data_IF_649018218170
#
_entry.id   IF_649018218170
#
_cell.length_a   1.000
_cell.length_b   1.000
_cell.length_c   1.000
_cell.angle_alpha   90.00
_cell.angle_beta   90.00
_cell.angle_gamma   90.00
#
_symmetry.space_group_name_H-M   'P 1'
#
loop_
_entity.id
_entity.type
_entity.pdbx_description
1 polymer ?
#
# COMPACT_ATOMS: atom_id res chain seq x y z
N UNK A 1 -28.02 -19.76 29.02
CA UNK A 1 -28.90 -18.18 29.15
C UNK A 1 -27.89 -17.57 30.00
N UNK A 2 -27.48 -16.16 30.12
CA UNK A 2 -26.51 -15.72 30.81
C UNK A 2 -26.96 -15.61 32.21
N UNK A 3 -26.21 -15.35 33.41
CA UNK A 3 -26.13 -15.26 34.44
C UNK A 3 -26.42 -13.83 35.06
N UNK A 4 -27.61 -13.77 35.39
CA UNK A 4 -28.08 -12.42 35.63
C UNK A 4 -27.53 -11.58 36.98
N UNK A 5 -26.75 -12.42 37.94
CA UNK A 5 -25.81 -11.53 38.76
C UNK A 5 -24.20 -11.46 38.31
N UNK A 6 -23.90 -11.80 37.11
CA UNK A 6 -22.76 -11.55 36.43
C UNK A 6 -23.11 -10.34 35.24
N UNK A 7 -24.49 -10.32 34.99
CA UNK A 7 -24.41 -9.61 33.70
C UNK A 7 -24.86 -8.08 34.65
N UNK A 8 -25.37 -8.40 36.01
CA UNK A 8 -25.14 -7.05 36.70
C UNK A 8 -24.15 -6.54 37.46
N UNK A 9 -23.59 -7.45 37.60
CA UNK A 9 -22.04 -6.85 37.89
C UNK A 9 -21.18 -6.09 36.85
N UNK A 10 -21.10 -6.46 35.70
CA UNK A 10 -20.73 -6.03 34.27
C UNK A 10 -21.10 -4.64 33.54
N UNK A 11 -22.24 -4.78 34.51
CA UNK A 11 -23.34 -3.96 33.92
C UNK A 11 -23.00 -2.20 34.71
N UNK A 12 -22.39 -2.80 36.29
CA UNK A 12 -21.82 -1.74 36.77
C UNK A 12 -20.48 -0.98 36.29
N UNK A 13 -19.65 -1.43 35.31
CA UNK A 13 -18.43 -1.31 35.14
C UNK A 13 -17.56 -1.64 34.79
N UNK A 14 -16.38 -1.39 33.96
CA UNK A 14 -15.12 -2.39 34.52
C UNK A 14 -14.73 -3.19 35.51
N UNK A 15 -14.27 -1.53 36.39
CA UNK A 15 -13.81 -1.43 37.56
C UNK A 15 -14.47 -2.17 38.30
N UNK A 16 -15.17 -2.28 38.43
CA UNK A 16 -16.74 -2.89 40.04
C UNK A 16 -16.40 -4.41 39.40
N UNK A 17 -17.00 -5.00 37.59
CA UNK A 17 -15.93 -6.40 37.50
C UNK A 17 -14.84 -6.74 37.63
N UNK A 18 -13.92 -5.90 37.73
CA UNK A 18 -12.55 -6.49 37.58
C UNK A 18 -12.37 -6.81 38.71
N UNK A 19 -12.18 -6.15 40.15
CA UNK A 19 -12.41 -6.28 41.32
C UNK A 19 -12.98 -7.40 41.69
N UNK A 20 -14.21 -7.80 41.13
CA UNK A 20 -15.19 -8.54 41.39
C UNK A 20 -14.73 -9.95 41.18
N UNK A 21 -13.83 -9.84 40.20
CA UNK A 21 -13.13 -11.18 39.64
C UNK A 21 -11.56 -11.39 40.39
N UNK A 22 -10.98 -10.19 40.98
CA UNK A 22 -10.07 -10.13 41.90
C UNK A 22 -10.22 -10.86 43.01
N UNK A 23 -11.46 -10.44 43.67
CA UNK A 23 -12.18 -10.67 45.17
C UNK A 23 -12.05 -12.60 45.51
N UNK A 24 -13.01 -12.63 44.20
CA UNK A 24 -13.64 -14.28 44.09
C UNK A 24 -12.01 -15.06 43.63
N UNK A 25 -10.87 -14.46 43.19
CA UNK A 25 -9.90 -15.28 42.60
C UNK A 25 -9.05 -15.66 44.39
N UNK A 26 -9.18 -14.41 45.18
CA UNK A 26 -8.50 -14.69 46.38
C UNK A 26 -8.87 -15.33 47.66
N UNK A 27 -10.44 -15.89 47.48
CA UNK A 27 -11.15 -16.14 48.32
C UNK A 27 -12.13 -17.46 48.21
N UNK A 28 -11.81 -17.99 46.68
CA UNK A 28 -12.29 -19.51 46.61
C UNK A 28 -11.08 -20.03 46.17
N UNK A 29 -10.47 -20.61 47.19
CA UNK A 29 -9.58 -21.59 46.60
C UNK A 29 -9.01 -22.75 46.10
N UNK A 30 -10.98 -23.24 45.69
CA UNK A 30 -10.98 -24.31 45.02
C UNK A 30 -12.11 -24.57 44.22
N UNK A 31 -12.78 -23.27 43.61
CA UNK A 31 -13.80 -23.47 42.48
C UNK A 31 -13.56 -22.57 41.12
N UNK A 32 -13.63 -23.61 40.26
CA UNK A 32 -13.39 -22.71 38.65
C UNK A 32 -14.92 -21.76 38.39
N UNK A 33 -14.44 -20.22 39.08
CA UNK A 33 -15.65 -19.45 38.87
C UNK A 33 -16.15 -19.21 37.01
N UNK A 34 -16.37 -20.46 36.00
CA UNK A 34 -16.85 -20.31 35.03
C UNK A 34 -17.77 -18.60 35.01
N UNK A 35 -16.94 -17.55 34.24
CA UNK A 35 -18.31 -15.90 34.12
C UNK A 35 -19.04 -16.17 32.99
N UNK A 36 -20.53 -16.66 33.36
CA UNK A 36 -21.54 -16.86 32.36
C UNK A 36 -21.98 -15.52 31.72
N UNK A 37 -21.63 -15.03 30.48
CA UNK A 37 -22.46 -14.16 29.58
C UNK A 37 -22.83 -14.08 28.63
N UNK A 38 -23.18 -15.65 28.56
CA UNK A 38 -23.88 -16.36 26.97
C UNK A 38 -25.26 -15.93 26.74
N UNK A 39 -25.00 -15.56 25.69
CA UNK A 39 -26.57 -15.30 24.46
C UNK A 39 -26.88 -13.72 25.18
N UNK A 40 -26.13 -12.83 25.61
CA UNK A 40 -26.57 -11.67 26.24
C UNK A 40 -26.12 -10.45 24.84
N UNK A 41 -26.58 -9.47 24.88
CA UNK A 41 -26.38 -8.43 24.21
C UNK A 41 -26.17 -7.42 24.43
N UNK A 42 -24.66 -7.50 24.54
CA UNK A 42 -23.80 -6.37 25.23
C UNK A 42 -22.79 -5.62 24.31
N UNK A 43 -23.69 -4.85 22.62
CA UNK A 43 -23.91 -4.09 21.75
C UNK A 43 -23.52 -2.47 22.70
N UNK A 44 -22.80 -1.91 22.44
CA UNK A 44 -22.67 -0.66 23.52
C UNK A 44 -21.82 -0.53 24.70
N UNK A 45 -21.96 -1.93 25.42
CA UNK A 45 -21.34 -1.99 26.45
C UNK A 45 -19.83 -1.11 26.56
N UNK A 46 -19.49 -0.61 28.15
CA UNK A 46 -18.54 0.23 27.53
C UNK A 46 -17.34 -1.05 28.28
N UNK A 47 -16.22 -1.68 27.76
CA UNK A 47 -15.87 -3.02 28.20
C UNK A 47 -13.96 -2.86 27.60
N UNK A 48 -13.67 -1.83 27.12
CA UNK A 48 -11.95 -1.34 27.44
C UNK A 48 -11.31 -1.48 28.44
N UNK A 49 -10.55 -2.43 28.74
CA UNK A 49 -9.92 -3.38 29.72
C UNK A 49 -10.70 -4.13 31.13
N UNK A 50 -11.42 -4.63 30.61
CA UNK A 50 -12.04 -5.17 30.79
C UNK A 50 -10.93 -6.84 31.37
N UNK A 51 -11.34 -7.51 32.11
CA UNK A 51 -11.01 -9.09 32.22
C UNK A 51 -12.04 -10.35 31.98
N UNK A 52 -12.36 -10.48 31.19
CA UNK A 52 -12.96 -11.45 30.62
C UNK A 52 -12.59 -13.02 30.45
N UNK A 53 -10.99 -13.22 30.91
CA UNK A 53 -10.52 -14.18 30.58
C UNK A 53 -10.92 -15.43 31.05
N UNK A 54 -11.28 -16.52 30.58
CA UNK A 54 -12.20 -17.70 30.52
C UNK A 54 -13.52 -17.68 30.93
N UNK A 55 -13.84 -16.39 30.30
CA UNK A 55 -15.52 -15.80 30.37
C UNK A 55 -16.19 -16.62 29.28
N UNK A 56 -17.66 -16.87 29.70
CA UNK A 56 -18.32 -17.65 28.67
C UNK A 56 -19.13 -16.70 28.10
N UNK A 57 -18.72 -16.04 26.61
CA UNK A 57 -19.47 -15.23 26.10
C UNK A 57 -19.94 -15.40 24.91
N UNK A 58 -20.17 -16.97 24.87
CA UNK A 58 -20.52 -17.82 23.31
C UNK A 58 -22.13 -16.91 22.90
N UNK A 59 -22.24 -17.16 21.74
CA UNK A 59 -23.74 -16.82 21.45
C UNK A 59 -23.81 -15.23 21.45
N UNK A 60 -22.92 -14.01 22.07
CA UNK A 60 -23.34 -12.95 22.39
C UNK A 60 -23.30 -12.00 21.48
N UNK A 61 -24.00 -10.84 21.45
CA UNK A 61 -23.98 -9.77 20.44
C UNK A 61 -23.06 -8.59 21.29
N UNK A 62 -22.20 -8.50 20.08
CA UNK A 62 -21.17 -7.29 20.86
C UNK A 62 -20.76 -6.45 19.51
N UNK A 63 -21.14 -6.39 18.70
CA UNK A 63 -20.98 -5.95 17.55
C UNK A 63 -21.05 -4.43 17.95
N UNK A 64 -19.91 -3.71 17.11
CA UNK A 64 -19.53 -2.22 16.83
C UNK A 64 -19.00 -1.43 18.68
N UNK A 65 -18.77 -2.67 19.36
CA UNK A 65 -18.27 -2.64 20.79
C UNK A 65 -16.81 -2.28 20.81
N UNK A 66 -16.08 -1.16 21.86
CA UNK A 66 -14.95 -0.80 21.93
C UNK A 66 -14.21 -1.70 23.02
N UNK A 67 -13.62 -2.98 22.89
CA UNK A 67 -12.41 -3.70 23.36
C UNK A 67 -11.36 -3.50 23.18
N UNK A 68 -10.34 -1.93 23.35
CA UNK A 68 -9.48 -1.95 23.20
C UNK A 68 -8.80 -2.58 24.50
N UNK A 69 -7.60 -3.13 24.47
CA UNK A 69 -7.08 -3.63 25.31
C UNK A 69 -7.70 -4.43 26.40
N UNK A 70 -8.91 -5.34 25.90
CA UNK A 70 -9.25 -6.30 26.75
C UNK A 70 -9.07 -7.50 26.78
N UNK A 71 -8.72 -8.60 28.02
CA UNK A 71 -8.59 -9.58 28.11
C UNK A 71 -9.29 -10.45 28.20
N UNK A 72 -9.51 -11.23 27.00
CA UNK A 72 -10.69 -12.05 26.45
C UNK A 72 -9.58 -13.63 26.34
N UNK A 73 -8.38 -13.62 27.03
CA UNK A 73 -7.68 -15.26 27.21
C UNK A 73 -8.03 -16.24 28.16
N UNK A 74 -8.60 -17.20 26.94
CA UNK A 74 -9.12 -18.60 27.23
C UNK A 74 -10.96 -18.37 27.10
N UNK A 75 -11.23 -17.73 27.17
CA UNK A 75 -12.88 -17.04 26.90
C UNK A 75 -13.48 -17.90 25.53
N UNK A 76 -14.71 -18.25 25.91
CA UNK A 76 -15.26 -18.93 24.84
C UNK A 76 -16.53 -17.81 24.45
N UNK A 77 -15.92 -17.26 22.62
CA UNK A 77 -16.39 -16.55 21.89
C UNK A 77 -17.17 -17.24 20.68
N UNK A 78 -17.43 -18.42 21.10
CA UNK A 78 -18.00 -19.23 20.23
C UNK A 78 -19.76 -19.01 19.32
N UNK A 79 -19.91 -18.23 18.26
CA UNK A 79 -20.94 -17.97 17.69
C UNK A 79 -21.15 -16.58 18.26
N UNK A 80 -20.28 -15.88 18.61
CA UNK A 80 -20.65 -14.55 19.37
C UNK A 80 -20.41 -13.47 18.11
N UNK A 81 -21.52 -12.31 17.38
CA UNK A 81 -21.17 -11.53 16.89
C UNK A 81 -20.06 -10.15 17.03
N UNK A 82 -19.20 -10.13 16.95
CA UNK A 82 -18.12 -9.31 16.96
C UNK A 82 -17.95 -8.17 15.67
N UNK A 83 -18.37 -8.18 14.73
CA UNK A 83 -18.76 -7.44 13.57
C UNK A 83 -18.45 -6.35 13.90
N UNK A 84 -17.97 -5.46 13.23
CA UNK A 84 -17.38 -4.04 13.51
C UNK A 84 -16.87 -3.46 14.45
N UNK A 85 -16.21 -4.66 15.59
CA UNK A 85 -15.48 -4.55 16.81
C UNK A 85 -14.07 -3.73 16.83
N UNK A 86 -13.41 -3.16 17.88
CA UNK A 86 -12.47 -2.32 18.10
C UNK A 86 -11.71 -3.36 18.96
N UNK A 87 -10.56 -4.28 18.66
CA UNK A 87 -10.32 -5.29 19.20
C UNK A 87 -8.94 -5.18 19.27
N UNK A 88 -8.30 -3.69 19.20
CA UNK A 88 -6.90 -3.15 18.95
C UNK A 88 -6.45 -3.97 20.58
N UNK A 89 -4.79 -4.52 20.50
CA UNK A 89 -4.02 -4.92 21.40
C UNK A 89 -4.90 -5.60 22.30
N UNK A 90 -6.33 -5.99 22.06
CA UNK A 90 -6.71 -7.28 22.73
C UNK A 90 -6.24 -8.48 22.77
N UNK A 91 -6.20 -9.32 24.41
CA UNK A 91 -5.28 -10.45 24.47
C UNK A 91 -7.04 -11.55 24.03
N UNK A 92 -6.96 -12.19 23.04
CA UNK A 92 -7.81 -13.31 22.36
C UNK A 92 -6.71 -15.08 22.34
N UNK A 93 -5.67 -15.14 23.11
CA UNK A 93 -4.83 -16.08 23.33
C UNK A 93 -5.91 -17.13 23.72
N UNK A 94 -5.30 -18.00 22.86
CA UNK A 94 -6.03 -19.63 23.49
C UNK A 94 -7.90 -19.39 23.30
N UNK A 95 -8.33 -18.48 23.39
CA UNK A 95 -10.10 -18.26 23.25
C UNK A 95 -10.61 -18.77 22.22
N UNK A 96 -11.98 -19.47 22.37
CA UNK A 96 -12.79 -19.81 21.12
C UNK A 96 -13.65 -19.09 20.29
N UNK A 97 -12.95 -18.74 19.68
CA UNK A 97 -13.83 -17.75 18.62
C UNK A 97 -14.56 -18.29 17.63
N UNK A 98 -14.43 -20.16 17.67
CA UNK A 98 -15.26 -20.86 16.51
C UNK A 98 -16.85 -20.03 16.02
N UNK A 99 -17.04 -20.32 14.36
CA UNK A 99 -17.98 -19.88 14.14
C UNK A 99 -18.61 -18.61 14.53
N UNK A 100 -17.59 -17.59 15.03
CA UNK A 100 -17.82 -15.97 15.24
C UNK A 100 -17.79 -15.16 14.05
N UNK A 101 -18.60 -14.37 14.10
CA UNK A 101 -18.66 -13.05 13.27
C UNK A 101 -17.72 -11.92 13.98
N UNK A 102 -16.42 -11.52 12.65
CA UNK A 102 -15.25 -10.92 12.86
C UNK A 102 -15.17 -10.26 11.91
N UNK A 103 -16.77 -10.06 10.84
CA UNK A 103 -16.37 -9.19 9.81
C UNK A 103 -15.96 -7.88 10.02
N UNK A 104 -15.26 -7.18 9.00
CA UNK A 104 -14.44 -5.97 9.64
C UNK A 104 -14.34 -5.17 10.83
N UNK A 105 -14.17 -6.19 12.05
CA UNK A 105 -13.08 -6.18 13.12
C UNK A 105 -12.25 -5.25 13.10
N UNK A 106 -11.18 -4.71 14.01
CA UNK A 106 -10.47 -3.89 14.02
C UNK A 106 -9.26 -4.48 14.98
N UNK A 107 -8.67 -5.76 14.81
CA UNK A 107 -7.43 -6.28 15.73
C UNK A 107 -6.13 -6.74 15.22
N UNK A 108 -6.01 -5.25 15.17
CA UNK A 108 -4.62 -4.65 14.98
C UNK A 108 -3.78 -5.17 15.89
N UNK A 109 -2.36 -5.52 15.62
CA UNK A 109 -1.70 -5.72 17.33
C UNK A 109 -2.08 -6.95 18.38
N UNK A 110 -3.43 -7.37 18.40
CA UNK A 110 -4.33 -7.94 18.98
C UNK A 110 -3.50 -9.51 19.59
N UNK A 111 -3.46 -10.21 20.63
CA UNK A 111 -3.08 -11.61 20.77
C UNK A 111 -3.75 -12.75 20.51
N UNK A 112 -4.06 -13.16 19.13
CA UNK A 112 -4.72 -14.63 18.90
C UNK A 112 -4.18 -15.76 18.99
N UNK A 113 -3.11 -16.25 20.02
CA UNK A 113 -2.05 -17.33 19.97
C UNK A 113 -2.57 -18.58 20.04
N UNK A 114 -2.69 -19.45 19.58
CA UNK A 114 -3.42 -20.80 19.82
C UNK A 114 -4.79 -20.53 19.81
N UNK A 115 -5.97 -19.47 19.48
CA UNK A 115 -7.04 -19.20 19.55
C UNK A 115 -7.53 -20.25 18.68
N UNK A 116 -8.98 -21.00 18.55
CA UNK A 116 -9.64 -21.50 17.80
C UNK A 116 -10.74 -20.47 17.04
N UNK A 117 -10.19 -20.59 15.22
CA UNK A 117 -11.13 -19.74 14.96
C UNK A 117 -11.70 -20.69 13.67
N UNK A 118 -11.99 -21.56 13.98
CA UNK A 118 -12.59 -22.60 12.95
C UNK A 118 -13.88 -22.19 12.28
N UNK A 119 -14.13 -21.77 11.08
CA UNK A 119 -15.54 -21.63 10.39
C UNK A 119 -15.32 -19.83 10.63
N UNK A 120 -14.88 -19.03 11.69
CA UNK A 120 -15.06 -18.09 11.96
C UNK A 120 -14.88 -17.30 10.50
N UNK A 121 -16.00 -15.69 10.63
CA UNK A 121 -16.18 -14.98 9.49
C UNK A 121 -15.26 -13.79 10.12
N UNK A 122 -13.78 -13.29 8.96
CA UNK A 122 -13.11 -12.21 9.37
C UNK A 122 -13.29 -11.49 7.83
N UNK A 123 -14.49 -11.67 7.04
CA UNK A 123 -13.99 -10.82 6.10
C UNK A 123 -13.84 -9.34 6.03
N UNK A 124 -12.39 -8.45 5.88
CA UNK A 124 -12.43 -7.50 5.97
C UNK A 124 -11.83 -6.89 6.46
N UNK A 125 -11.89 -7.99 7.69
CA UNK A 125 -10.76 -7.36 9.31
C UNK A 125 -9.39 -6.75 9.42
N UNK A 126 -9.02 -6.02 9.83
CA UNK A 126 -8.21 -5.62 10.12
C UNK A 126 -7.26 -6.49 11.06
N UNK A 127 -6.27 -7.14 11.04
CA UNK A 127 -5.22 -7.73 11.89
C UNK A 127 -3.77 -7.71 11.48
N UNK A 128 -3.39 -6.11 11.13
CA UNK A 128 -2.23 -6.01 10.80
C UNK A 128 -1.70 -6.34 12.09
N UNK A 129 0.00 -6.93 11.90
CA UNK A 129 0.34 -7.25 13.18
C UNK A 129 0.09 -7.81 14.34
N UNK A 130 -1.10 -8.94 13.96
CA UNK A 130 -1.92 -9.91 14.93
C UNK A 130 -0.38 -10.72 15.52
N UNK A 131 -0.46 -11.83 16.85
CA UNK A 131 -0.09 -12.63 16.64
C UNK A 131 -0.86 -13.49 16.35
N UNK A 132 -0.79 -14.44 14.97
CA UNK A 132 -1.91 -15.91 15.37
C UNK A 132 -1.56 -16.84 15.15
N UNK A 133 -0.16 -17.06 16.04
CA UNK A 133 0.61 -18.37 15.84
C UNK A 133 -0.11 -19.63 16.83
N UNK A 134 -0.17 -20.36 15.78
CA UNK A 134 -0.82 -21.71 16.22
C UNK A 134 -1.86 -21.60 15.98
N UNK A 135 -2.55 -20.64 15.57
CA UNK A 135 -3.91 -20.23 15.20
C UNK A 135 -4.84 -21.62 14.80
N UNK A 136 -6.01 -21.89 14.66
CA UNK A 136 -6.59 -23.07 14.29
C UNK A 136 -7.86 -22.45 13.28
N UNK A 137 -7.53 -21.32 12.15
CA UNK A 137 -7.98 -21.00 11.15
C UNK A 137 -9.01 -22.18 10.29
N UNK A 138 -9.02 -23.40 10.23
CA UNK A 138 -9.69 -24.31 9.57
C UNK A 138 -11.11 -23.70 8.67
N UNK A 139 -11.23 -23.48 7.49
CA UNK A 139 -12.63 -22.94 7.09
C UNK A 139 -12.74 -21.64 7.37
N UNK A 140 -12.24 -20.68 7.78
CA UNK A 140 -12.51 -19.90 8.65
C UNK A 140 -12.44 -18.56 6.90
N UNK A 141 -13.41 -17.54 6.88
CA UNK A 141 -13.44 -16.41 5.65
C UNK A 141 -12.48 -15.34 6.43
N UNK A 142 -11.21 -15.15 5.40
CA UNK A 142 -10.41 -13.95 5.40
C UNK A 142 -10.45 -13.19 4.55
N UNK A 143 -11.56 -13.38 3.61
CA UNK A 143 -11.49 -12.52 2.05
C UNK A 143 -11.37 -11.23 2.52
N UNK A 144 -10.74 -10.35 1.90
CA UNK A 144 -10.28 -9.15 1.58
C UNK A 144 -9.62 -8.43 3.02
N UNK A 145 -9.39 -9.28 4.12
CA UNK A 145 -8.20 -9.15 5.19
C UNK A 145 -6.86 -8.51 5.19
N UNK A 146 -6.66 -7.74 6.30
CA UNK A 146 -5.48 -7.19 6.34
C UNK A 146 -4.71 -7.86 7.46
N UNK A 147 -3.61 -8.79 6.67
CA UNK A 147 -2.68 -10.24 7.70
C UNK A 147 -1.55 -9.03 7.60
N UNK A 148 -1.17 -7.60 7.06
CA UNK A 148 0.18 -7.29 6.83
C UNK A 148 1.11 -7.17 8.08
N UNK A 149 2.02 -7.65 7.93
CA UNK A 149 2.96 -7.83 9.42
C UNK A 149 2.70 -8.92 10.94
N UNK A 150 1.36 -9.42 10.21
CA UNK A 150 0.45 -10.60 11.56
C UNK A 150 2.12 -11.77 11.45
N UNK A 151 2.20 -12.88 12.26
CA UNK A 151 2.55 -13.75 12.57
C UNK A 151 1.41 -14.75 12.82
N UNK A 152 0.92 -15.48 12.02
CA UNK A 152 0.70 -17.06 11.44
C UNK A 152 1.33 -18.18 11.72
N UNK A 153 2.84 -17.91 12.21
CA UNK A 153 3.17 -19.06 12.01
C UNK A 153 2.94 -20.54 12.78
N UNK A 154 2.99 -21.64 12.59
CA UNK A 154 2.22 -22.97 13.00
C UNK A 154 0.86 -22.83 12.79
N UNK A 155 0.35 -21.58 11.81
CA UNK A 155 -1.22 -21.63 12.21
C UNK A 155 -1.83 -23.23 11.12
N UNK A 156 -3.15 -23.17 11.37
CA UNK A 156 -3.82 -24.14 10.66
C UNK A 156 -4.83 -23.23 9.83
N UNK A 157 -4.71 -23.15 8.77
CA UNK A 157 -5.65 -22.26 7.60
C UNK A 157 -5.49 -23.22 6.27
N UNK A 158 -5.92 -24.55 6.59
CA UNK A 158 -7.09 -25.61 5.61
C UNK A 158 -8.18 -25.05 5.58
N UNK A 159 -8.29 -25.12 3.94
CA UNK A 159 -9.46 -24.45 3.63
C UNK A 159 -9.84 -23.47 3.99
N UNK A 160 -9.28 -22.57 4.60
CA UNK A 160 -9.55 -20.93 4.55
C UNK A 160 -9.70 -20.45 3.30
N UNK A 161 -10.63 -18.94 3.66
CA UNK A 161 -10.66 -18.24 1.95
C UNK A 161 -9.88 -17.11 2.22
N UNK A 162 -8.60 -16.68 1.72
CA UNK A 162 -7.90 -16.00 1.62
C UNK A 162 -8.01 -14.57 0.49
N UNK A 163 -8.97 -15.19 -0.36
CA UNK A 163 -9.41 -14.03 -1.67
C UNK A 163 -8.74 -12.73 -1.32
N UNK A 164 -8.09 -11.69 -1.95
CA UNK A 164 -7.91 -10.64 -1.80
C UNK A 164 -7.24 -10.16 -0.46
N UNK A 165 -6.94 -11.06 0.25
CA UNK A 165 -5.98 -10.56 1.53
C UNK A 165 -4.83 -10.25 1.35
N UNK A 166 -4.54 -8.83 2.18
CA UNK A 166 -3.22 -8.16 2.16
C UNK A 166 -1.83 -9.31 2.97
N UNK A 167 -1.10 -10.02 2.67
CA UNK A 167 -0.53 -10.72 3.84
C UNK A 167 1.73 -10.18 3.24
N UNK A 168 1.65 -8.91 3.32
CA UNK A 168 2.74 -8.28 3.23
C UNK A 168 3.64 -8.39 4.24
N UNK A 169 4.86 -9.10 4.25
CA UNK A 169 5.42 -9.36 5.61
C UNK A 169 4.90 -10.16 6.94
N UNK A 170 3.79 -10.88 5.98
CA UNK A 170 3.26 -12.21 7.16
C UNK A 170 4.30 -13.27 7.53
N UNK A 171 4.33 -13.70 8.55
CA UNK A 171 4.82 -15.02 8.86
C UNK A 171 4.23 -16.23 8.61
N UNK A 172 4.47 -17.19 7.49
CA UNK A 172 3.33 -18.18 7.50
C UNK A 172 4.43 -19.64 7.55
N UNK A 173 5.84 -19.21 8.63
CA UNK A 173 6.38 -20.48 8.39
C UNK A 173 5.48 -21.34 9.11
N UNK A 174 6.00 -23.13 8.53
CA UNK A 174 5.25 -24.16 9.60
C UNK A 174 3.72 -23.92 9.14
N UNK A 175 2.97 -22.92 8.50
CA UNK A 175 1.65 -22.74 8.47
C UNK A 175 1.02 -23.82 7.39
N UNK A 176 -0.28 -23.94 7.52
CA UNK A 176 -0.22 -25.10 6.93
C UNK A 176 -2.20 -24.67 6.23
N UNK A 177 -2.00 -24.29 4.32
CA UNK A 177 -2.63 -24.03 3.73
C UNK A 177 -3.25 -24.63 2.91
N UNK A 178 -3.64 -25.91 3.25
CA UNK A 178 -4.17 -27.04 2.46
C UNK A 178 -5.64 -26.94 1.93
N UNK A 179 -5.80 -26.54 0.71
CA UNK A 179 -7.21 -26.45 0.14
C UNK A 179 -7.50 -25.27 0.34
N UNK A 180 -7.03 -24.29 1.20
CA UNK A 180 -7.16 -22.45 1.21
C UNK A 180 -7.51 -21.89 -0.55
N UNK A 181 -8.13 -21.01 -0.24
CA UNK A 181 -8.34 -20.09 -1.53
C UNK A 181 -7.74 -18.59 -1.57
N UNK A 182 -7.10 -18.78 -2.17
CA UNK A 182 -5.75 -17.35 -2.34
C UNK A 182 -5.37 -16.14 -3.50
N UNK A 183 -6.68 -16.44 -3.92
CA UNK A 183 -6.62 -15.78 -5.17
C UNK A 183 -6.48 -13.91 -5.04
N UNK A 184 -5.84 -13.54 -6.06
CA UNK A 184 -5.12 -11.96 -5.95
C UNK A 184 -4.72 -11.76 -4.18
N UNK A 185 -3.88 -12.91 -3.91
CA UNK A 185 -2.71 -12.23 -2.64
C UNK A 185 -2.25 -11.15 -2.73
N UNK A 186 -2.23 -10.39 -2.07
CA UNK A 186 -1.13 -9.27 -1.98
C UNK A 186 0.38 -9.14 -0.91
N UNK A 187 1.16 -10.35 -1.91
CA UNK A 187 2.41 -10.35 -0.89
C UNK A 187 3.27 -10.00 -1.49
N UNK A 188 4.50 -9.78 -0.86
CA UNK A 188 6.14 -9.42 -1.14
C UNK A 188 7.12 -10.08 -1.26
N UNK A 189 8.44 -9.80 -1.33
CA UNK A 189 9.41 -10.77 -1.11
C UNK A 189 9.95 -11.06 0.23
N UNK A 190 9.20 -10.08 0.81
CA UNK A 190 9.77 -10.34 2.74
C UNK A 190 8.52 -11.39 3.57
N UNK A 191 7.62 -11.70 2.61
CA UNK A 191 6.61 -12.45 3.43
C UNK A 191 7.40 -14.21 3.64
N UNK A 192 7.16 -14.40 4.89
CA UNK A 192 7.64 -16.11 4.95
C UNK A 192 6.73 -17.06 4.53
N UNK A 193 7.50 -17.95 3.40
CA UNK A 193 6.67 -18.65 3.21
C UNK A 193 7.48 -20.46 3.32
N UNK A 194 8.29 -20.04 3.91
CA UNK A 194 9.53 -21.30 4.14
C UNK A 194 8.77 -22.68 5.09
N UNK A 195 8.41 -23.93 4.99
CA UNK A 195 8.24 -24.64 5.36
C UNK A 195 7.16 -24.63 5.63
N UNK A 196 5.76 -23.69 4.59
CA UNK A 196 4.14 -24.06 4.69
C UNK A 196 3.93 -25.58 4.06
N UNK A 197 3.29 -25.99 4.96
CA UNK A 197 2.43 -26.90 4.50
C UNK A 197 1.32 -26.72 3.71
N UNK A 198 1.32 -27.31 2.52
CA UNK A 198 0.28 -27.56 1.46
C UNK A 198 0.20 -28.34 0.60
N UNK A 199 -0.65 -28.85 0.64
CA UNK A 199 -0.38 -29.72 -0.53
C UNK A 199 -1.40 -29.51 -1.86
N UNK A 200 -2.28 -28.84 -1.82
CA UNK A 200 -3.07 -27.98 -2.94
C UNK A 200 -3.69 -26.62 -2.56
N UNK A 201 -4.01 -25.53 -3.33
CA UNK A 201 -4.82 -24.15 -3.03
C UNK A 201 -5.62 -24.15 -4.40
N UNK A 202 -6.74 -23.72 -4.10
CA UNK A 202 -7.77 -23.27 -5.23
C UNK A 202 -7.32 -21.47 -5.34
N UNK A 203 -7.53 -20.82 -6.45
CA UNK A 203 -7.17 -19.78 -7.57
C UNK A 203 -8.87 -19.11 -7.57
N UNK A 204 -9.94 -19.76 -6.93
CA UNK A 204 -10.97 -18.89 -7.05
C UNK A 204 -11.86 -19.52 -5.74
N UNK A 205 -12.96 -19.01 -5.32
CA UNK A 205 -14.02 -19.41 -4.11
C UNK A 205 -14.73 -20.27 -4.28
N UNK A 206 -15.15 -20.41 -5.73
CA UNK A 206 -16.05 -21.54 -6.50
C UNK A 206 -15.43 -22.80 -6.74
N UNK A 207 -14.20 -23.03 -6.26
CA UNK A 207 -13.12 -23.98 -6.28
C UNK A 207 -12.55 -24.69 -7.34
N UNK A 208 -12.86 -23.94 -8.47
CA UNK A 208 -12.89 -24.74 -10.27
C UNK A 208 -11.47 -24.54 -10.65
N UNK A 209 -10.64 -23.61 -9.94
CA UNK A 209 -9.51 -23.60 -10.36
C UNK A 209 -8.34 -23.90 -9.05
N UNK A 210 -7.58 -24.63 -9.53
CA UNK A 210 -6.68 -25.37 -8.27
C UNK A 210 -4.93 -25.52 -8.68
N UNK A 211 -3.76 -25.28 -7.85
CA UNK A 211 -2.76 -26.03 -7.79
C UNK A 211 -2.17 -26.52 -6.60
N UNK A 212 -1.54 -27.49 -6.95
CA UNK A 212 -1.09 -28.41 -8.76
C UNK A 212 -2.54 -28.77 -9.72
N UNK A 213 -2.75 -28.51 -10.78
CA UNK A 213 -4.16 -28.86 -11.10
C UNK A 213 -4.23 -30.33 -10.93
N UNK A 214 -3.31 -31.20 -11.01
CA UNK A 214 -3.57 -32.58 -10.29
C UNK A 214 -2.23 -33.06 -9.51
N UNK A 215 -2.97 -33.71 -8.27
CA UNK A 215 -1.90 -34.52 -7.61
C UNK A 215 -1.67 -33.12 -5.65
N UNK A 216 -0.11 -33.37 -5.49
CA UNK A 216 0.05 -32.07 -4.38
C UNK A 216 1.50 -31.79 -4.85
N UNK A 217 1.36 -30.52 -4.10
CA UNK A 217 3.13 -29.91 -4.13
C UNK A 217 3.53 -30.87 -3.41
N UNK A 218 4.75 -30.94 -4.37
CA UNK A 218 6.31 -31.29 -3.49
C UNK A 218 6.47 -30.31 -2.79
N UNK A 219 7.25 -31.46 -1.43
CA UNK A 219 7.84 -30.43 -0.40
C UNK A 219 8.38 -29.04 -0.81
N UNK A 220 7.87 -27.80 -0.25
CA UNK A 220 8.60 -26.28 -0.72
C UNK A 220 7.99 -26.18 -1.78
N UNK A 221 7.42 -27.18 -2.77
CA UNK A 221 6.95 -26.89 -3.78
C UNK A 221 5.99 -25.49 -4.13
N UNK A 222 5.42 -25.02 -2.93
CA UNK A 222 4.19 -24.41 -3.18
C UNK A 222 4.62 -22.59 -2.68
N UNK A 223 5.89 -22.63 -1.59
CA UNK A 223 6.90 -21.34 -1.44
C UNK A 223 7.66 -21.27 -2.50
N UNK A 224 8.08 -22.13 -3.72
CA UNK A 224 9.27 -21.83 -4.71
C UNK A 224 8.20 -21.23 -5.82
N UNK A 225 6.57 -21.72 -6.02
CA UNK A 225 5.52 -21.21 -6.77
C UNK A 225 5.68 -19.76 -6.35
N UNK A 226 5.31 -19.29 -5.46
CA UNK A 226 4.66 -17.83 -4.69
C UNK A 226 6.77 -17.01 -5.02
N UNK A 227 7.26 -17.55 -4.33
CA UNK A 227 8.37 -16.28 -4.76
C UNK A 227 8.83 -16.58 -6.58
N UNK A 228 8.65 -17.22 -7.14
CA UNK A 228 8.92 -17.25 -8.62
C UNK A 228 7.20 -15.66 -9.12
N UNK A 229 6.69 -16.43 -8.65
CA UNK A 229 5.38 -15.35 -8.67
C UNK A 229 5.92 -13.97 -8.20
N UNK A 230 6.56 -13.32 -7.63
CA UNK A 230 6.70 -12.51 -6.62
C UNK A 230 7.92 -11.72 -7.58
N UNK A 231 8.90 -12.04 -7.70
CA UNK A 231 10.27 -12.21 -8.41
C UNK A 231 10.09 -11.35 -9.72
N UNK A 232 8.78 -12.24 -10.64
CA UNK A 232 8.61 -11.70 -12.14
C UNK A 232 7.48 -10.58 -12.03
N UNK A 233 7.23 -10.21 -11.04
CA UNK A 233 6.05 -8.87 -10.25
C UNK A 233 7.41 -7.99 -10.41
N UNK A 234 7.94 -8.09 -9.13
CA UNK A 234 8.60 -7.60 -8.94
C UNK A 234 9.92 -6.72 -10.36
N UNK A 235 10.45 -7.62 -11.11
CA UNK A 235 11.01 -7.32 -12.44
C UNK A 235 10.37 -6.49 -12.99
N UNK A 236 8.87 -6.78 -13.60
CA UNK A 236 7.79 -6.41 -14.40
C UNK A 236 7.79 -4.77 -13.83
N UNK A 237 7.52 -4.52 -12.61
CA UNK A 237 7.58 -3.40 -12.11
C UNK A 237 8.66 -2.46 -11.98
N UNK A 238 9.75 -3.29 -11.69
CA UNK A 238 11.27 -2.41 -12.12
C UNK A 238 11.35 -1.95 -13.41
N UNK A 239 11.39 -2.76 -14.55
CA UNK A 239 11.04 -2.30 -15.91
C UNK A 239 10.42 -1.48 -16.18
N UNK A 240 9.30 -1.46 -15.43
CA UNK A 240 7.79 -0.18 -15.70
C UNK A 240 8.49 1.38 -15.34
N UNK A 241 9.42 0.60 -13.84
CA UNK A 241 10.10 2.38 -13.47
C UNK A 241 10.94 2.47 -14.14
N UNK A 242 11.76 1.52 -14.52
CA UNK A 242 12.98 2.07 -15.69
C UNK A 242 12.49 3.17 -17.41
N UNK A 243 11.66 2.51 -17.76
CA UNK A 243 10.51 3.41 -18.58
C UNK A 243 10.75 4.52 -18.51
N UNK A 244 9.67 4.89 -17.14
CA UNK A 244 8.97 5.90 -17.17
C UNK A 244 10.69 7.08 -16.19
N UNK A 245 11.46 6.36 -16.28
CA UNK A 245 12.75 7.24 -16.41
C UNK A 245 13.63 7.76 -17.33
N UNK A 246 13.12 7.26 -18.58
CA UNK A 246 13.71 7.93 -19.65
C UNK A 246 13.20 8.80 -21.12
N UNK A 247 11.37 8.82 -20.31
CA UNK A 247 10.81 9.79 -21.24
C UNK A 247 10.72 11.48 -21.18
N UNK A 248 10.62 11.78 -21.34
CA UNK A 248 10.21 13.44 -21.48
C UNK A 248 8.74 14.03 -21.15
N UNK A 249 8.43 15.55 -21.10
CA UNK A 249 7.34 15.69 -20.55
C UNK A 249 5.94 15.49 -21.73
N UNK A 250 6.34 14.81 -22.74
CA UNK A 250 5.37 14.36 -23.43
C UNK A 250 4.83 13.43 -23.36
N UNK A 251 5.69 12.21 -23.00
CA UNK A 251 6.00 10.86 -23.13
C UNK A 251 7.08 10.63 -24.06
N UNK A 252 7.64 11.22 -24.68
CA UNK A 252 8.57 10.36 -25.88
C UNK A 252 9.88 10.21 -25.08
N UNK A 253 10.87 9.63 -25.35
CA UNK A 253 12.49 9.48 -24.92
C UNK A 253 13.14 10.26 -25.01
N UNK A 254 14.16 11.08 -24.09
CA UNK A 254 15.08 11.79 -24.63
C UNK A 254 15.91 10.82 -25.72
N UNK A 255 17.07 12.31 -26.44
CA UNK A 255 17.65 11.95 -27.51
C UNK A 255 18.92 11.05 -27.08
N UNK A 256 19.13 11.67 -25.98
CA UNK A 256 20.45 11.98 -25.10
C UNK A 256 20.16 11.85 -23.47
N UNK A 257 21.47 11.08 -22.83
CA UNK A 257 21.73 11.14 -21.44
C UNK A 257 21.29 10.31 -20.16
N UNK A 258 22.05 9.96 -19.21
CA UNK A 258 20.92 8.64 -18.12
C UNK A 258 20.66 9.11 -17.41
N UNK A 259 20.32 10.80 -16.39
CA UNK A 259 19.68 11.05 -15.69
C UNK A 259 18.58 11.98 -15.94
N UNK A 260 17.23 11.97 -15.70
CA UNK A 260 16.45 12.72 -15.82
C UNK A 260 16.55 13.55 -14.44
N UNK A 261 16.23 14.39 -14.43
CA UNK A 261 16.10 15.29 -12.98
C UNK A 261 14.68 15.84 -12.71
N UNK A 262 13.83 15.67 -11.49
CA UNK A 262 12.59 15.97 -11.44
C UNK A 262 12.37 17.36 -10.65
N UNK A 263 11.66 18.01 -10.38
CA UNK A 263 10.84 19.51 -10.19
C UNK A 263 9.55 19.75 -10.79
N UNK A 264 8.69 19.62 -9.72
CA UNK A 264 7.33 19.95 -9.63
C UNK A 264 6.34 18.71 -11.10
N UNK A 265 7.45 17.85 -10.18
CA UNK A 265 6.38 16.46 -11.61
C UNK A 265 6.85 16.37 -13.24
N UNK A 266 7.65 17.62 -13.49
CA UNK A 266 8.20 18.06 -14.66
C UNK A 266 9.74 17.57 -14.78
N UNK A 267 10.40 16.94 -15.96
CA UNK A 267 11.20 16.30 -16.39
C UNK A 267 12.49 17.27 -17.01
N UNK A 268 13.63 17.29 -16.85
CA UNK A 268 14.21 17.87 -16.94
C UNK A 268 16.23 17.39 -17.29
N UNK A 269 16.42 17.83 -18.24
CA UNK A 269 17.80 17.44 -18.34
C UNK A 269 19.45 17.94 -17.71
N UNK A 270 19.05 18.98 -17.03
CA UNK A 270 19.84 19.44 -15.94
C UNK A 270 19.46 20.13 -14.67
N UNK A 271 20.48 20.25 -13.89
CA UNK A 271 20.22 20.80 -12.62
C UNK A 271 19.95 22.40 -13.18
N UNK A 272 20.71 22.86 -14.07
CA UNK A 272 20.66 24.04 -14.74
C UNK A 272 19.10 24.53 -15.29
N UNK A 273 18.88 23.65 -16.08
CA UNK A 273 17.28 23.57 -16.82
C UNK A 273 16.14 23.83 -15.38
N UNK A 274 16.53 23.31 -14.32
CA UNK A 274 15.61 23.62 -12.67
C UNK A 274 15.98 24.66 -12.70
N UNK A 275 17.08 25.06 -12.35
CA UNK A 275 17.09 26.50 -12.14
C UNK A 275 16.36 27.67 -13.32
N UNK A 276 16.34 27.66 -14.56
CA UNK A 276 15.59 28.08 -15.32
C UNK A 276 14.13 28.28 -15.11
N UNK A 277 13.68 27.07 -15.07
CA UNK A 277 11.94 26.89 -14.24
C UNK A 277 11.37 27.22 -13.56
N UNK A 278 12.55 27.23 -12.24
CA UNK A 278 12.09 27.76 -11.16
C UNK A 278 11.69 29.82 -11.33
N UNK A 279 12.80 30.03 -12.16
CA UNK A 279 12.59 31.83 -12.76
C UNK A 279 11.24 31.72 -13.39
N UNK A 280 11.37 31.03 -14.38
CA UNK A 280 10.10 31.42 -15.05
C UNK A 280 9.11 30.80 -14.36
N UNK A 281 8.68 30.27 -13.28
CA UNK A 281 7.84 30.18 -12.47
C UNK A 281 7.70 31.48 -11.55
N UNK A 282 8.62 31.55 -11.03
CA UNK A 282 8.32 32.97 -10.36
C UNK A 282 7.31 34.00 -10.79
N UNK A 283 7.56 34.01 -12.29
CA UNK A 283 7.12 34.90 -13.07
C UNK A 283 6.00 34.87 -13.61
N UNK A 284 5.13 33.37 -13.15
CA UNK A 284 3.93 33.36 -13.58
C UNK A 284 3.92 32.90 -15.30
N UNK A 285 4.71 33.41 -16.11
CA UNK A 285 4.59 33.07 -17.34
C UNK A 285 4.31 31.51 -17.77
N UNK A 286 3.73 31.34 -19.19
CA UNK A 286 3.38 29.43 -19.96
C UNK A 286 4.68 29.58 -19.89
N UNK A 287 5.74 28.20 -19.89
CA UNK A 287 6.53 28.02 -20.01
C UNK A 287 6.45 26.42 -20.29
N UNK A 288 7.01 25.57 -21.46
CA UNK A 288 7.00 24.19 -21.77
C UNK A 288 8.34 23.37 -21.76
N UNK A 289 8.88 23.21 -20.98
CA UNK A 289 10.23 22.49 -20.71
C UNK A 289 10.46 21.09 -21.52
N UNK A 290 11.60 21.18 -22.47
CA UNK A 290 12.25 19.98 -23.04
C UNK A 290 10.85 19.51 -24.42
N UNK A 291 10.24 20.32 -25.12
CA UNK A 291 9.19 20.19 -25.85
C UNK A 291 9.21 20.02 -27.35
N UNK A 292 9.51 18.98 -27.66
CA UNK A 292 9.45 18.33 -29.32
C UNK A 292 8.04 19.62 -29.78
N UNK A 293 8.55 20.17 -30.56
CA UNK A 293 7.64 20.94 -31.71
C UNK A 293 7.76 20.41 -33.14
N UNK A 294 6.34 20.26 -33.62
CA UNK A 294 6.81 19.61 -34.60
C UNK A 294 6.38 20.61 -35.64
N UNK A 295 7.78 21.14 -36.78
CA UNK A 295 7.35 22.09 -37.52
C UNK A 295 7.76 21.80 -38.71
N UNK A 296 7.02 22.88 -39.72
CA UNK A 296 7.37 22.73 -40.87
C UNK A 296 8.34 23.10 -41.61
N UNK A 297 9.16 21.94 -42.77
CA UNK A 297 10.83 22.03 -43.50
C UNK A 297 10.26 21.94 -44.46
N UNK A 298 10.96 22.40 -45.52
CA UNK A 298 11.39 22.17 -46.75
C UNK A 298 11.20 20.43 -47.34
N UNK A 299 11.57 19.74 -46.60
CA UNK A 299 11.51 18.47 -46.63
C UNK A 299 10.29 17.82 -45.93
N UNK A 300 9.45 18.55 -45.12
CA UNK A 300 8.47 17.88 -44.20
C UNK A 300 8.28 18.05 -43.62
N UNK A 301 7.14 18.07 -42.20
CA UNK A 301 6.84 17.98 -40.65
C UNK A 301 8.07 16.83 -40.05
N UNK A 302 8.86 18.19 -39.41
CA UNK A 302 9.97 17.59 -38.74
C UNK A 302 9.48 17.42 -37.23
N UNK A 303 10.48 17.31 -36.20
CA UNK A 303 9.93 17.25 -34.81
C UNK A 303 11.24 18.06 -34.14
N UNK A 304 11.44 18.92 -33.70
CA UNK A 304 12.50 19.47 -32.83
C UNK A 304 12.31 20.06 -31.61
N UNK A 305 12.86 19.45 -30.53
CA UNK A 305 13.52 20.24 -29.17
C UNK A 305 13.82 21.20 -28.85
N UNK A 306 13.22 22.03 -27.52
CA UNK A 306 13.67 23.27 -27.67
C UNK A 306 13.97 23.00 -25.68
N UNK A 307 14.69 23.73 -25.35
CA UNK A 307 14.80 23.37 -23.86
C UNK A 307 13.51 24.04 -22.97
N UNK A 308 12.98 25.52 -23.23
CA UNK A 308 12.43 26.19 -22.86
C UNK A 308 11.23 26.95 -24.14
N UNK A 309 10.03 26.77 -24.80
CA UNK A 309 9.34 26.85 -25.28
C UNK A 309 8.45 28.00 -24.27
N UNK A 310 8.44 29.60 -24.26
CA UNK A 310 7.77 30.13 -23.56
C UNK A 310 6.98 31.12 -24.39
N UNK A 311 5.53 31.17 -23.30
CA UNK A 311 4.72 32.12 -24.04
C UNK A 311 4.84 33.52 -23.16
N UNK A 312 5.12 34.61 -23.85
CA UNK A 312 5.44 35.82 -22.84
C UNK A 312 4.60 37.04 -23.43
N UNK A 313 3.83 37.68 -23.05
CA UNK A 313 3.11 38.47 -23.57
C UNK A 313 1.80 38.10 -25.10
N UNK A 314 1.84 37.05 -25.15
CA UNK A 314 1.22 36.85 -26.65
C UNK A 314 2.07 36.52 -27.33
N UNK A 315 3.47 36.26 -27.18
CA UNK A 315 4.53 36.05 -28.25
C UNK A 315 5.29 34.94 -27.84
N UNK A 316 6.08 34.17 -28.90
CA UNK A 316 6.39 32.90 -28.08
C UNK A 316 7.85 33.18 -28.78
N UNK A 317 9.12 32.44 -27.50
CA UNK A 317 10.06 32.70 -27.33
C UNK A 317 10.67 31.16 -26.81
N UNK A 318 12.23 30.82 -27.62
CA UNK A 318 12.73 29.43 -27.34
C UNK A 318 14.35 30.54 -26.56
N UNK A 319 14.16 29.34 -25.14
CA UNK A 319 15.44 29.79 -24.40
C UNK A 319 15.86 28.51 -24.25
N UNK A 320 17.38 28.38 -25.30
CA UNK A 320 18.18 27.63 -24.80
C UNK A 320 19.08 27.63 -23.78
N UNK A 321 19.32 26.10 -22.98
CA UNK A 321 20.72 26.37 -22.38
C UNK A 321 21.99 25.81 -22.61
N UNK A 322 22.79 26.54 -23.35
CA UNK A 322 24.05 26.36 -23.57
C UNK A 322 25.15 25.67 -22.84
N UNK A 323 25.56 24.43 -23.30
CA UNK A 323 26.44 23.63 -22.85
C UNK A 323 27.98 23.90 -23.24
N UNK A 324 29.45 23.14 -22.10
CA UNK A 324 29.97 23.29 -22.73
C UNK A 324 30.31 22.64 -23.98
N UNK A 325 29.79 22.07 -24.75
CA UNK A 325 30.01 20.84 -26.16
C UNK A 325 29.75 21.23 -27.47
N UNK A 326 29.89 22.37 -27.49
CA UNK A 326 29.34 23.10 -29.33
C UNK A 326 30.58 22.85 -30.09
N UNK A 327 30.61 21.54 -31.04
CA UNK A 327 31.88 21.68 -32.29
C UNK A 327 31.13 22.20 -32.84
N UNK A 328 32.30 22.85 -34.35
CA UNK A 328 31.62 23.88 -35.48
C UNK A 328 30.49 23.61 -36.39
N UNK A 329 30.58 22.10 -36.49
CA UNK A 329 29.07 21.35 -37.05
C UNK A 329 28.06 21.33 -36.92
N UNK A 330 27.87 20.92 -34.50
CA UNK A 330 26.69 21.29 -34.26
C UNK A 330 26.01 22.65 -34.60
N UNK A 331 26.85 23.53 -34.61
CA UNK A 331 26.24 24.77 -34.41
C UNK A 331 25.52 25.62 -36.35
N UNK A 332 26.08 24.67 -36.96
CA UNK A 332 25.10 24.77 -38.51
C UNK A 332 24.13 24.15 -38.53
N UNK A 333 23.77 23.03 -37.61
CA UNK A 333 22.54 22.17 -37.67
C UNK A 333 21.78 23.05 -36.86
N UNK A 334 22.51 23.86 -35.45
CA UNK A 334 21.15 24.52 -34.75
C UNK A 334 21.03 25.62 -35.26
N UNK A 335 21.84 26.45 -36.30
CA UNK A 335 21.34 27.68 -36.59
C UNK A 335 20.32 27.18 -37.66
N UNK A 336 20.29 26.20 -38.61
CA UNK A 336 19.19 25.83 -39.29
C UNK A 336 17.98 25.17 -38.18
N UNK A 337 18.02 25.03 -37.57
CA UNK A 337 16.84 24.95 -36.24
C UNK A 337 16.51 25.83 -35.80
N UNK A 338 17.14 26.64 -35.49
CA UNK A 338 16.31 28.11 -34.86
C UNK A 338 15.69 29.12 -36.35
N UNK A 339 16.32 28.59 -37.25
CA UNK A 339 15.13 29.37 -38.74
C UNK A 339 14.04 28.21 -38.14
N UNK A 340 14.24 27.73 -38.70
CA UNK A 340 12.89 26.60 -38.61
C UNK A 340 11.97 27.24 -37.59
N UNK A 341 12.19 27.83 -35.90
CA UNK A 341 11.41 27.87 -35.14
C UNK A 341 10.75 28.97 -35.49
N UNK A 342 11.79 30.07 -36.10
CA UNK A 342 11.34 31.63 -36.80
C UNK A 342 10.47 31.16 -37.44
N UNK A 343 10.74 30.59 -38.41
CA UNK A 343 9.49 30.82 -39.86
C UNK A 343 8.41 29.80 -39.34
N UNK A 344 8.14 29.66 -38.12
CA UNK A 344 7.14 29.02 -37.86
C UNK A 344 6.11 29.84 -36.38
N UNK A 345 7.13 31.37 -36.38
CA UNK A 345 6.15 31.95 -35.96
C UNK A 345 6.85 32.15 -34.08
N UNK A 346 7.46 31.63 -34.25
CA UNK A 346 8.71 32.07 -32.50
C UNK A 346 9.43 33.07 -32.87
N UNK A 347 9.08 34.30 -31.74
CA UNK A 347 9.95 35.58 -32.29
C UNK A 347 11.33 35.63 -31.90
N UNK A 348 11.69 34.85 -30.46
CA UNK A 348 12.80 35.18 -30.35
C UNK A 348 13.34 33.47 -30.38
N UNK A 349 14.40 33.11 -30.58
CA UNK A 349 15.46 32.00 -29.99
C UNK A 349 16.74 32.14 -29.69
N UNK A 350 17.02 31.68 -28.82
CA UNK A 350 18.17 32.67 -28.05
C UNK A 350 18.87 31.68 -26.90
N UNK A 351 20.47 31.46 -26.66
CA UNK A 351 20.99 30.88 -26.10
C UNK A 351 21.48 31.76 -24.69
N UNK A 352 21.09 30.78 -23.94
CA UNK A 352 22.40 31.25 -22.77
C UNK A 352 23.42 30.56 -22.18
N UNK A 353 24.64 30.38 -21.90
CA UNK A 353 25.55 29.70 -21.09
C UNK A 353 25.30 29.35 -20.08
N UNK A 354 25.44 27.95 -19.88
CA UNK A 354 24.67 26.79 -18.58
C UNK A 354 25.33 28.03 -17.11
N UNK A 355 26.43 27.81 -17.57
CA UNK A 355 26.78 28.66 -15.74
C UNK A 355 26.39 29.78 -15.40
N UNK A 356 26.05 30.79 -16.45
CA UNK A 356 25.45 32.08 -16.15
C UNK A 356 23.83 31.67 -15.91
N UNK A 357 23.13 30.89 -16.45
CA UNK A 357 21.49 30.03 -16.52
C UNK A 357 21.82 29.41 -14.64
N UNK A 358 22.46 28.74 -14.58
CA UNK A 358 22.44 28.36 -13.24
C UNK A 358 23.12 29.32 -11.74
N UNK A 359 23.96 30.29 -11.75
CA UNK A 359 24.87 31.34 -11.22
C UNK A 359 23.64 32.64 -11.49
N UNK A 360 22.65 32.70 -12.08
CA UNK A 360 22.21 34.50 -12.23
C UNK A 360 20.95 33.56 -13.10
N UNK A 361 20.09 32.92 -12.83
CA UNK A 361 18.66 32.53 -13.59
C UNK A 361 17.44 33.87 -13.98
N UNK A 362 17.50 34.43 -13.16
CA UNK A 362 16.16 35.81 -12.70
C UNK A 362 16.64 36.61 -13.78
N UNK A 363 18.10 36.86 -13.63
CA UNK A 363 18.64 37.48 -14.73
C UNK A 363 18.32 37.43 -16.18
N UNK A 364 18.92 35.98 -16.68
CA UNK A 364 18.66 35.08 -17.27
C UNK A 364 17.02 35.91 -18.39
N UNK A 365 16.28 35.00 -17.36
CA UNK A 365 14.73 35.17 -17.85
C UNK A 365 14.45 37.10 -18.59
N UNK A 366 14.88 37.57 -17.19
CA UNK A 366 14.51 38.86 -17.51
C UNK A 366 14.56 39.66 -18.87
N UNK A 367 16.24 39.40 -19.05
CA UNK A 367 17.01 39.48 -20.35
C UNK A 367 16.04 38.76 -21.34
N UNK A 368 15.59 37.37 -21.35
CA UNK A 368 15.26 36.88 -22.75
C UNK A 368 13.86 37.18 -22.61
N UNK A 369 12.73 37.86 -21.40
CA UNK A 369 11.65 38.53 -21.54
C UNK A 369 11.75 40.07 -22.42
N UNK A 370 12.99 40.68 -22.42
CA UNK A 370 13.03 41.91 -23.07
C UNK A 370 13.55 41.81 -24.57
N UNK A 371 14.09 40.70 -25.06
CA UNK A 371 14.35 40.35 -26.30
C UNK A 371 12.56 39.83 -26.78
N UNK A 372 12.24 39.20 -26.29
CA UNK A 372 10.69 38.22 -26.69
C UNK A 372 9.84 40.04 -26.70
N UNK A 373 9.92 41.30 -26.24
CA UNK A 373 9.05 42.28 -26.45
C UNK A 373 9.61 43.15 -27.19
N UNK A 374 10.88 43.46 -27.44
CA UNK A 374 11.73 44.17 -28.76
C UNK A 374 11.58 43.65 -30.37
N UNK A 375 11.76 42.16 -29.86
CA UNK A 375 11.57 41.43 -31.11
C UNK A 375 12.57 41.38 -32.39
N UNK A 376 13.60 41.44 -32.23
CA UNK A 376 14.57 41.01 -33.03
C UNK A 376 14.57 40.28 -34.08
N UNK A 377 13.96 41.43 -35.34
CA UNK A 377 13.75 41.21 -36.67
C UNK A 377 14.98 40.85 -36.94
#
# INVERSE_FOLDING_TARGET
MANEEHLAILKQGVEVWNSSRLMKSLYSFNEIVTYDLSGSDLSNTKLSGANLSGANLSRTTLCLTNFFVTDFSEADLSLADLSFTNLVSANLSGANLSESNLSFANLAGANLSGANLADANLSGANLASANLSGANLTGANLSCANLNWADLSCANLNWANLNNAQIIETNLHNANLTGACIKNWHINNETKLDDVFCEYVYLDYNKTQRRPTYGKFLPGGFASLYTKIIENTTLILSKALELENTINNQGVQFYSNPKIHIWEKLRFRSETEIKIAEALYRTRVLFLPNSLARLTTPKGRENTEADFLICYNGKWGVLEVDGPFHTAERRVEEQERERIFKKNGIKVVERFDAQRCYNNPDEVVQEFFKMIEIGYS
#
